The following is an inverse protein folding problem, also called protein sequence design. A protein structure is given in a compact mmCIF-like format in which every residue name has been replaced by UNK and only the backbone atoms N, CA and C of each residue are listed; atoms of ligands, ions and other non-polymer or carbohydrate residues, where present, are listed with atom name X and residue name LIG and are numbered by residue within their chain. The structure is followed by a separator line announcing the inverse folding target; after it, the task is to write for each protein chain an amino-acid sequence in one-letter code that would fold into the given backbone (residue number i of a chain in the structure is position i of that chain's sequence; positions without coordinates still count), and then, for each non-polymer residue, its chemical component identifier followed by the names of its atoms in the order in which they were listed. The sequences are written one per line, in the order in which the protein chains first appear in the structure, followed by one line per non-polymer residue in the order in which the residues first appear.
data_IF_801883579532
#
_entry.id   IF_801883579532
#
_cell.length_a   1.000
_cell.length_b   1.000
_cell.length_c   1.000
_cell.angle_alpha   90.00
_cell.angle_beta   90.00
_cell.angle_gamma   90.00
#
_symmetry.space_group_name_H-M   'P 1'
#
loop_
_entity.id
_entity.type
_entity.pdbx_description
1 polymer ?
#
# COMPACT_ATOMS: atom_id res chain seq x y z
N UNK A 1 21.94 2.92 9.18
CA UNK A 1 21.08 2.19 9.03
C UNK A 1 20.94 0.94 8.95
N UNK A 2 20.88 -0.65 9.82
CA UNK A 2 20.39 -1.99 8.71
C UNK A 2 19.75 -1.52 8.31
N UNK A 3 19.81 -1.96 6.60
CA UNK A 3 18.68 -2.46 5.65
C UNK A 3 17.98 -3.87 6.21
N UNK A 4 16.83 -3.72 6.95
CA UNK A 4 16.29 -4.60 7.59
C UNK A 4 14.88 -4.82 6.24
N UNK A 5 15.33 -5.83 5.71
CA UNK A 5 14.05 -6.37 4.50
C UNK A 5 12.56 -6.69 5.34
N UNK A 6 11.90 -6.13 5.01
CA UNK A 6 10.39 -6.54 5.15
C UNK A 6 9.96 -8.01 4.81
N UNK A 7 9.06 -8.65 5.75
CA UNK A 7 8.35 -9.77 5.38
C UNK A 7 7.31 -9.47 4.91
N UNK A 8 6.47 -10.29 4.34
CA UNK A 8 5.02 -10.21 3.65
C UNK A 8 3.98 -10.19 4.75
N UNK A 9 4.45 -10.58 6.05
CA UNK A 9 3.45 -10.77 7.01
C UNK A 9 3.53 -9.08 7.83
N UNK A 10 4.63 -8.30 7.88
CA UNK A 10 5.40 -7.03 7.88
C UNK A 10 4.39 -6.25 6.81
N UNK A 11 4.14 -6.77 6.00
CA UNK A 11 3.72 -5.98 4.62
C UNK A 11 2.31 -5.45 5.15
N UNK A 12 1.54 -6.88 5.07
CA UNK A 12 0.40 -6.75 5.41
C UNK A 12 -0.13 -5.76 6.79
N UNK A 13 0.39 -6.44 8.10
CA UNK A 13 0.11 -5.16 9.02
C UNK A 13 0.61 -3.80 8.65
N UNK A 14 1.18 -3.39 7.60
CA UNK A 14 1.41 -2.16 7.77
C UNK A 14 -0.05 -1.44 6.73
N UNK A 15 -0.42 -2.32 5.62
CA UNK A 15 -1.63 -1.93 4.74
C UNK A 15 -2.80 -1.89 5.81
N UNK A 16 -2.90 -3.02 6.82
CA UNK A 16 -3.96 -2.83 7.49
C UNK A 16 -3.86 -2.00 9.05
N UNK A 17 -2.57 -1.25 9.15
CA UNK A 17 -2.23 0.18 10.05
C UNK A 17 -3.31 1.56 9.60
N UNK A 18 -3.25 1.27 7.90
CA UNK A 18 -3.43 2.40 7.15
C UNK A 18 -4.98 2.52 6.89
N UNK A 19 -5.65 1.20 7.13
CA UNK A 19 -7.20 1.00 6.44
C UNK A 19 -6.88 0.52 5.33
N UNK A 20 -6.04 0.59 4.03
CA UNK A 20 -5.80 -0.50 2.93
C UNK A 20 -5.99 -2.04 3.13
N UNK A 21 -6.64 -2.70 2.21
CA UNK A 21 -6.30 -4.02 1.45
C UNK A 21 -5.12 -4.42 0.83
N UNK A 22 -4.52 -5.19 0.82
CA UNK A 22 -3.49 -5.33 -0.39
C UNK A 22 -3.78 -6.72 -0.77
N UNK A 23 -4.48 -6.89 -2.48
CA UNK A 23 -4.50 -7.89 -3.01
C UNK A 23 -3.25 -9.55 -2.96
N UNK A 24 -3.71 -10.42 -2.29
CA UNK A 24 -2.57 -11.72 -1.82
C UNK A 24 -1.68 -11.85 -3.23
N UNK A 25 -2.56 -11.99 -4.20
CA UNK A 25 -1.19 -11.95 -5.68
C UNK A 25 -0.12 -10.70 -5.56
N UNK A 26 -0.31 -9.59 -4.72
CA UNK A 26 0.44 -8.40 -5.16
C UNK A 26 1.50 -8.39 -3.52
N UNK A 27 0.87 -9.15 -3.02
CA UNK A 27 1.76 -8.62 -1.46
C UNK A 27 3.28 -9.73 -1.74
N UNK A 28 3.75 -10.75 -2.22
CA UNK A 28 5.57 -10.75 -2.72
C UNK A 28 6.07 -10.08 -3.60
N UNK A 29 5.36 -9.34 -4.58
CA UNK A 29 5.67 -8.19 -5.42
C UNK A 29 6.06 -7.27 -4.48
N UNK A 30 4.38 -6.22 -3.82
CA UNK A 30 4.93 -5.64 -3.20
C UNK A 30 6.23 -5.03 -2.31
N UNK A 31 6.52 -6.22 -1.26
CA UNK A 31 7.32 -6.69 -0.32
C UNK A 31 8.64 -6.66 -0.93
N UNK A 32 8.78 -7.53 -2.19
CA UNK A 32 10.51 -7.58 -3.35
C UNK A 32 10.85 -6.00 -3.56
N UNK A 33 9.53 -4.95 -4.18
CA UNK A 33 9.72 -3.65 -4.19
C UNK A 33 10.04 -2.61 -3.09
N UNK A 34 9.72 -2.58 -2.09
CA UNK A 34 9.78 -2.28 -0.80
C UNK A 34 11.23 -2.59 -0.68
N UNK A 35 11.62 -3.90 -0.77
CA UNK A 35 12.75 -4.02 -0.24
C UNK A 35 14.24 -3.47 -1.34
N UNK A 36 13.71 -4.35 -2.32
CA UNK A 36 14.76 -3.62 -3.38
C UNK A 36 15.05 -1.95 -3.40
N UNK A 37 13.80 -1.13 -3.19
CA UNK A 37 13.77 0.22 -3.20
C UNK A 37 14.70 0.65 -1.62
N UNK A 38 14.49 0.17 -0.62
CA UNK A 38 14.90 0.57 1.18
C UNK A 38 16.06 -0.18 0.48
N UNK A 39 17.25 -0.91 -0.10
CA UNK A 39 18.47 -1.27 -0.08
C UNK A 39 19.20 -0.31 -0.34
N UNK A 40 19.12 0.34 -1.46
CA UNK A 40 19.61 1.62 -2.31
C UNK A 40 19.27 2.72 -1.47
N UNK A 41 18.63 3.08 -0.65
CA UNK A 41 17.84 4.42 0.41
C UNK A 41 17.41 4.80 -0.78
N UNK A 42 16.31 4.54 -1.60
CA UNK A 42 15.66 5.73 -2.64
C UNK A 42 14.94 6.42 -1.91
N UNK A 43 14.74 7.47 -2.18
CA UNK A 43 14.20 8.63 -1.45
C UNK A 43 14.56 8.60 -0.09
N UNK A 44 15.57 8.13 0.47
CA UNK A 44 15.88 8.46 1.90
C UNK A 44 15.35 7.28 2.85
N UNK A 45 14.20 6.15 1.82
CA UNK A 45 13.77 5.55 2.42
C UNK A 45 14.03 4.22 2.81
N UNK A 46 13.87 3.60 4.42
CA UNK A 46 14.68 1.58 3.96
C UNK A 46 12.94 0.86 3.60
N UNK A 47 12.94 -0.15 3.60
CA UNK A 47 11.91 -1.03 2.93
C UNK A 47 10.36 -1.07 4.30
N UNK A 48 10.78 -0.52 5.20
CA UNK A 48 9.55 -0.45 6.14
C UNK A 48 8.60 1.09 5.50
N UNK A 49 9.85 2.11 5.47
CA UNK A 49 9.65 3.62 4.86
C UNK A 49 8.42 3.20 3.30
N UNK A 50 9.16 2.53 2.38
CA UNK A 50 8.38 2.21 1.22
C UNK A 50 7.04 1.37 1.25
N UNK A 51 7.37 0.63 2.30
CA UNK A 51 5.32 -0.19 2.77
C UNK A 51 4.42 1.01 3.04
N UNK A 52 5.53 1.91 3.99
CA UNK A 52 4.56 2.61 4.44
C UNK A 52 3.33 3.85 3.61
N UNK A 53 4.69 4.20 2.77
CA UNK A 53 4.11 4.87 1.15
C UNK A 53 2.92 4.33 0.52
N UNK A 54 3.85 2.88 0.03
CA UNK A 54 2.98 2.00 -0.61
C UNK A 54 1.50 1.92 0.14
N UNK A 55 1.38 1.59 1.38
CA UNK A 55 0.39 1.64 2.10
C UNK A 55 -0.68 2.74 2.28
N UNK A 56 -0.10 4.09 2.51
CA UNK A 56 -0.78 5.51 2.21
C UNK A 56 -1.38 5.62 1.00
N UNK A 57 -0.74 5.46 0.11
CA UNK A 57 -1.11 5.27 -1.35
C UNK A 57 -2.52 4.68 -1.78
N UNK A 58 -2.11 3.39 -1.01
CA UNK A 58 -3.23 2.23 -1.54
C UNK A 58 -4.77 2.61 -0.83
N UNK A 59 -4.44 3.11 0.67
CA UNK A 59 -5.67 3.73 1.39
C UNK A 59 -6.12 4.75 0.23
N UNK A 60 -6.06 5.84 0.07
CA UNK A 60 -6.02 7.08 -0.68
C UNK A 60 -6.87 6.61 -2.10
N UNK A 61 -6.01 5.96 -2.61
CA UNK A 61 -7.09 4.66 -4.04
C UNK A 61 -8.27 4.04 -3.52
N UNK A 62 -8.46 3.87 -2.56
CA UNK A 62 -9.48 2.61 -2.68
C UNK A 62 -10.58 3.62 -2.02
N UNK A 63 -9.72 4.59 -0.84
CA UNK A 63 -11.02 5.51 -0.38
C UNK A 63 -12.12 6.43 -1.57
N UNK A 64 -11.05 6.48 -2.96
CA UNK A 64 -11.46 7.29 -4.11
C UNK A 64 -12.67 6.81 -4.81
N UNK A 65 -12.24 5.16 -4.87
CA UNK A 65 -12.75 4.43 -5.79
C UNK A 65 -14.10 3.85 -5.05
N UNK A 66 -14.15 3.93 -3.63
CA UNK A 66 -15.24 4.02 -2.77
C UNK A 66 -16.44 4.92 -2.77
N UNK A 67 -15.34 6.20 -3.20
CA UNK A 67 -16.42 7.37 -2.95
C UNK A 67 -17.13 7.16 -4.65
N UNK A 68 -16.16 7.32 -5.66
CA UNK A 68 -16.94 7.21 -7.05
C UNK A 68 -17.87 6.32 -7.20
N UNK A 69 -18.00 4.50 -6.22
CA UNK A 69 -19.12 3.66 -6.50
C UNK A 69 -20.15 4.54 -6.15
N UNK A 70 -19.93 5.08 -5.02
CA UNK A 70 -20.97 5.58 -3.98
C UNK A 70 -21.96 6.60 -4.56
N UNK A 71 -21.07 7.32 -5.55
CA UNK A 71 -21.50 8.28 -6.18
C UNK A 71 -22.30 8.15 -7.46
N UNK A 72 -21.81 7.21 -8.36
CA UNK A 72 -22.61 6.39 -9.42
C UNK A 72 -24.02 5.79 -9.28
N UNK A 73 -24.16 5.35 -7.79
CA UNK A 73 -25.39 4.80 -7.30
C UNK A 73 -26.75 6.22 -6.88
N UNK A 74 -26.07 7.24 -7.46
CA UNK A 74 -27.11 8.52 -7.31
C UNK A 74 -27.70 8.87 -8.33
N UNK A 75 -27.45 8.33 -9.90
CA UNK A 75 -28.01 8.77 -11.34
C UNK A 75 -28.70 7.83 -11.23
N UNK A 76 -29.89 7.83 -10.80
CA UNK A 76 -31.35 6.88 -11.09
C UNK A 76 -32.63 7.89 -10.56
N UNK A 77 -32.28 9.02 -11.33
CA UNK A 77 -33.92 9.95 -10.88
C UNK A 77 -34.50 9.78 -12.46
N UNK A 78 -35.52 9.03 -12.73
CA UNK A 78 -36.55 9.15 -13.56
C UNK A 78 -36.99 10.07 -13.96
#
# INVERSE_FOLDING_TARGET
MKNKTITEAELIKIFESYGAYICPDEIEVTAKECNENGSVLHRGLNAEGWAHLFAKEEAYQQECEAQEAASDDGHFDE
#
